data_IF_179699498389
#
_entry.id   IF_179699498389
#
_cell.length_a   1.000
_cell.length_b   1.000
_cell.length_c   1.000
_cell.angle_alpha   90.00
_cell.angle_beta   90.00
_cell.angle_gamma   90.00
#
_symmetry.space_group_name_H-M   'P 1'
#
loop_
_entity.id
_entity.type
_entity.pdbx_description
1 polymer ?
#
# COMPACT_ATOMS: atom_id res chain seq x y z
N UNK A 1 -17.05 -21.18 -2.28
CA UNK A 1 -17.26 -19.71 -2.31
C UNK A 1 -17.37 -19.11 -2.96
N UNK A 2 -17.92 -17.92 -3.06
CA UNK A 2 -18.18 -16.94 -4.75
C UNK A 2 -17.11 -15.74 -4.30
N UNK A 3 -16.16 -15.12 -4.94
CA UNK A 3 -15.79 -13.48 -4.75
C UNK A 3 -16.40 -12.84 -4.02
N UNK A 4 -18.26 -12.12 -4.66
CA UNK A 4 -18.58 -11.30 -3.78
C UNK A 4 -18.79 -11.61 -2.69
N UNK A 5 -19.05 -13.04 -1.79
CA UNK A 5 -19.59 -13.01 -0.33
C UNK A 5 -18.39 -12.84 0.36
N UNK A 6 -16.89 -12.83 -0.28
CA UNK A 6 -15.85 -13.01 0.49
C UNK A 6 -15.39 -11.86 0.55
N UNK A 7 -15.45 -10.85 -0.60
CA UNK A 7 -15.03 -9.50 -0.56
C UNK A 7 -16.50 -8.55 0.61
N UNK A 8 -17.44 -9.09 0.82
CA UNK A 8 -18.29 -8.74 1.25
C UNK A 8 -18.53 -8.79 2.64
N UNK A 9 -17.69 -9.91 2.83
CA UNK A 9 -17.36 -10.25 4.51
C UNK A 9 -16.22 -9.93 5.20
N UNK A 10 -15.38 -9.33 4.45
CA UNK A 10 -13.89 -9.19 4.95
C UNK A 10 -14.13 -7.57 5.87
N UNK A 11 -12.85 -7.60 7.05
CA UNK A 11 -13.62 -6.45 7.37
C UNK A 11 -13.13 -4.83 6.69
N UNK A 12 -13.69 -3.60 6.81
CA UNK A 12 -13.31 -3.14 6.21
C UNK A 12 -12.01 -2.05 6.46
N UNK A 13 -11.34 -1.45 5.21
CA UNK A 13 -9.81 -0.95 5.24
C UNK A 13 -10.24 0.19 5.16
N UNK A 14 -9.53 1.29 6.07
CA UNK A 14 -9.19 2.53 5.63
C UNK A 14 -8.11 3.11 5.65
N UNK A 15 -7.30 3.73 5.06
CA UNK A 15 -5.83 4.22 4.88
C UNK A 15 -5.36 4.76 5.96
N UNK A 16 -5.84 5.85 7.31
CA UNK A 16 -5.69 6.30 8.31
C UNK A 16 -5.63 5.42 9.62
N UNK A 17 -6.08 4.16 8.95
CA UNK A 17 -6.76 3.18 10.49
C UNK A 17 -6.06 1.86 10.49
N UNK A 18 -5.63 0.88 11.84
CA UNK A 18 -4.60 0.05 11.84
C UNK A 18 -5.33 -1.01 10.50
N UNK A 19 -4.26 -2.11 10.36
CA UNK A 19 -5.02 -3.83 9.37
C UNK A 19 -5.68 -3.82 10.41
N UNK A 20 -7.11 -4.67 9.79
CA UNK A 20 -8.05 -5.20 10.85
C UNK A 20 -8.07 -6.25 10.89
N UNK A 21 -7.23 -6.99 10.05
CA UNK A 21 -6.69 -8.31 10.05
C UNK A 21 -5.40 -8.75 9.69
N UNK A 22 -4.71 -10.13 9.99
CA UNK A 22 -3.46 -10.31 9.62
C UNK A 22 -3.30 -10.68 8.05
N UNK A 23 -2.37 -11.25 7.51
CA UNK A 23 -2.43 -11.26 6.20
C UNK A 23 -2.76 -13.28 6.45
N UNK A 24 -2.28 -13.72 7.08
CA UNK A 24 -2.74 -15.36 7.38
C UNK A 24 -4.14 -15.48 7.31
N UNK A 25 -4.64 -14.19 7.98
CA UNK A 25 -6.42 -14.76 7.99
C UNK A 25 -6.92 -14.18 6.91
N UNK A 26 -6.65 -13.09 6.12
CA UNK A 26 -6.75 -12.62 4.71
C UNK A 26 -6.50 -13.72 3.83
N UNK A 27 -5.23 -14.96 3.84
CA UNK A 27 -5.31 -15.72 2.64
C UNK A 27 -6.38 -16.73 3.24
N UNK A 28 -6.70 -17.37 4.11
CA UNK A 28 -7.57 -18.41 4.56
C UNK A 28 -8.71 -18.26 4.19
N UNK A 29 -9.34 -16.88 4.35
CA UNK A 29 -10.79 -16.10 3.94
C UNK A 29 -10.56 -16.46 2.12
N UNK A 30 -9.77 -15.98 1.63
CA UNK A 30 -9.39 -16.25 0.01
C UNK A 30 -7.94 -16.42 -0.61
N UNK A 31 -7.95 -17.76 -0.32
CA UNK A 31 -6.97 -18.19 -1.09
C UNK A 31 -6.36 -18.24 -2.54
N UNK A 32 -7.00 -17.38 -3.24
CA UNK A 32 -6.64 -17.65 -4.46
C UNK A 32 -6.13 -15.90 -4.21
N UNK A 33 -6.58 -14.73 -3.75
CA UNK A 33 -5.82 -13.69 -3.59
C UNK A 33 -4.83 -13.22 -4.41
N UNK A 34 -3.57 -13.95 -4.46
CA UNK A 34 -2.13 -13.67 -4.66
C UNK A 34 -2.39 -14.38 -6.42
N UNK A 35 -3.01 -15.24 -6.62
CA UNK A 35 -3.17 -15.43 -8.06
C UNK A 35 -4.05 -14.33 -8.95
N UNK A 36 -5.26 -13.83 -7.83
CA UNK A 36 -6.15 -12.97 -8.54
C UNK A 36 -5.27 -11.33 -8.95
N UNK A 37 -4.16 -10.96 -7.96
CA UNK A 37 -3.35 -9.95 -7.74
C UNK A 37 -2.49 -10.25 -8.69
N UNK A 38 -2.07 -11.07 -9.51
CA UNK A 38 -1.05 -11.32 -10.30
C UNK A 38 -1.58 -11.40 -11.49
N UNK A 39 -2.96 -11.39 -11.93
CA UNK A 39 -4.11 -11.52 -13.01
C UNK A 39 -4.21 -10.01 -13.23
N UNK A 40 -4.30 -9.20 -12.40
CA UNK A 40 -5.49 -7.94 -12.18
C UNK A 40 -4.63 -6.24 -13.23
N UNK A 41 -2.99 -6.76 -13.66
CA UNK A 41 -2.79 -5.46 -13.55
C UNK A 41 -1.73 -5.04 -12.63
N UNK A 42 -1.98 -5.03 -11.53
CA UNK A 42 -1.14 -4.56 -10.61
C UNK A 42 0.10 -4.64 -11.07
N UNK A 43 0.82 -5.69 -11.03
CA UNK A 43 2.53 -5.63 -11.13
C UNK A 43 2.89 -4.56 -12.49
N UNK A 44 1.94 -4.35 -13.39
CA UNK A 44 2.32 -3.51 -14.29
C UNK A 44 2.32 -1.99 -13.70
N UNK A 45 1.06 -1.44 -13.16
CA UNK A 45 0.84 -0.38 -12.59
C UNK A 45 1.60 -0.53 -11.45
N UNK A 46 2.02 -1.01 -10.39
CA UNK A 46 3.22 -0.57 -9.24
C UNK A 46 4.35 -0.50 -10.62
N UNK A 47 5.07 -0.94 -11.12
CA UNK A 47 6.15 -0.93 -11.91
C UNK A 47 5.97 0.21 -12.77
N UNK A 48 5.14 1.11 -13.19
CA UNK A 48 5.01 2.53 -13.48
C UNK A 48 4.97 3.63 -12.39
N UNK A 49 4.33 3.29 -10.96
CA UNK A 49 5.02 3.97 -9.74
C UNK A 49 6.24 4.11 -9.40
N UNK A 50 6.45 2.75 -9.13
CA UNK A 50 8.26 2.34 -9.19
C UNK A 50 9.39 3.31 -10.01
N UNK A 51 8.89 2.99 -11.01
CA UNK A 51 9.48 4.06 -12.36
C UNK A 51 9.36 5.39 -11.99
N UNK A 52 8.46 6.02 -11.69
CA UNK A 52 8.12 7.64 -11.29
C UNK A 52 8.81 7.74 -10.57
N UNK A 53 9.12 6.87 -8.73
CA UNK A 53 9.92 7.31 -8.20
C UNK A 53 11.12 7.26 -8.65
N UNK A 54 11.78 6.57 -9.33
CA UNK A 54 13.24 6.42 -9.79
C UNK A 54 13.39 7.72 -10.84
N UNK A 55 12.59 8.14 -11.18
CA UNK A 55 12.82 9.32 -12.01
C UNK A 55 13.05 10.64 -11.42
N UNK A 56 11.91 10.18 -10.25
CA UNK A 56 11.80 11.87 -9.17
C UNK A 56 13.48 11.94 -8.64
N UNK A 57 14.17 10.47 -8.17
CA UNK A 57 14.63 10.67 -7.54
C UNK A 57 16.21 11.20 -8.60
N UNK A 58 15.96 11.46 -9.84
CA UNK A 58 17.33 11.65 -10.48
C UNK A 58 18.25 9.93 -11.00
N UNK A 59 17.07 8.74 -10.91
CA UNK A 59 17.44 7.55 -11.26
C UNK A 59 16.56 6.72 -12.79
N UNK A 60 16.65 7.47 -13.51
CA UNK A 60 15.45 7.67 -14.54
C UNK A 60 16.11 6.25 -15.00
N UNK A 61 17.56 5.54 -15.33
CA UNK A 61 18.19 4.59 -16.06
C UNK A 61 18.14 3.37 -15.42
N UNK A 62 17.17 3.30 -13.63
CA UNK A 62 16.85 2.18 -13.11
C UNK A 62 15.24 1.92 -13.68
N UNK A 63 15.16 2.62 -14.39
CA UNK A 63 13.49 2.31 -14.76
C UNK A 63 13.61 1.22 -15.71
N UNK A 64 12.13 0.16 -15.27
CA UNK A 64 11.97 -1.05 -16.01
C UNK A 64 10.99 -0.72 -16.63
N UNK A 65 10.75 -2.04 -17.75
CA UNK A 65 9.63 -1.59 -18.78
C UNK A 65 8.51 -1.72 -17.81
N UNK A 66 7.40 -1.17 -18.46
CA UNK A 66 5.64 -1.23 -18.13
C UNK A 66 4.82 -1.17 -19.25
N UNK A 67 3.84 -1.88 -19.44
CA UNK A 67 3.26 -1.79 -20.75
C UNK A 67 2.40 -0.35 -21.00
N UNK A 68 2.43 -0.53 -19.80
CA UNK A 68 0.88 1.18 -19.51
C UNK A 68 1.68 2.14 -18.91
N UNK A 69 1.65 3.71 -19.49
CA UNK A 69 1.90 4.71 -18.72
C UNK A 69 1.06 5.86 -18.67
N UNK A 70 0.81 6.19 -17.61
CA UNK A 70 0.21 6.72 -16.35
C UNK A 70 0.68 8.22 -16.14
N UNK A 71 0.35 9.55 -17.07
CA UNK A 71 0.51 10.82 -16.66
C UNK A 71 -0.27 11.33 -15.11
N UNK A 72 -1.04 10.68 -15.05
CA UNK A 72 -1.79 11.41 -14.03
C UNK A 72 -1.05 10.84 -12.60
N UNK A 73 -0.58 9.26 -12.74
CA UNK A 73 0.18 8.56 -11.50
C UNK A 73 1.45 9.21 -11.27
N UNK A 74 2.07 9.28 -12.68
CA UNK A 74 3.73 10.05 -12.66
C UNK A 74 3.47 10.97 -11.40
N UNK A 75 2.55 12.36 -12.15
CA UNK A 75 2.98 13.27 -11.39
C UNK A 75 2.50 13.32 -10.07
N UNK A 76 1.24 12.48 -9.67
CA UNK A 76 1.15 12.24 -8.29
C UNK A 76 2.17 12.03 -7.52
N UNK A 77 2.93 11.02 -7.84
CA UNK A 77 4.56 10.48 -7.27
C UNK A 77 5.09 11.59 -7.43
N UNK A 78 5.54 11.97 -8.35
CA UNK A 78 6.58 13.12 -8.54
C UNK A 78 6.47 14.62 -7.43
N UNK A 79 4.87 14.70 -7.30
CA UNK A 79 4.48 15.33 -6.07
C UNK A 79 4.65 15.30 -5.08
N UNK A 80 4.77 13.66 -4.58
CA UNK A 80 5.57 13.75 -3.27
C UNK A 80 6.50 14.64 -3.04
N UNK A 81 7.41 14.24 -3.72
CA UNK A 81 9.05 14.12 -3.88
C UNK A 81 9.01 16.10 -3.47
N UNK A 82 8.07 16.79 -3.69
CA UNK A 82 8.14 18.39 -3.40
C UNK A 82 7.99 18.54 -2.47
N UNK A 83 7.78 17.25 -1.16
CA UNK A 83 7.70 16.90 0.36
C UNK A 83 9.33 16.56 0.90
N UNK A 84 9.68 17.72 1.82
CA UNK A 84 11.05 17.92 2.45
C UNK A 84 10.86 17.06 3.21
N UNK A 85 9.81 16.75 4.34
CA UNK A 85 9.57 15.92 5.71
C UNK A 85 9.60 14.59 5.10
N UNK A 86 10.74 13.83 5.11
CA UNK A 86 10.83 12.46 5.00
C UNK A 86 9.31 11.23 5.25
N UNK A 87 9.25 11.59 6.83
CA UNK A 87 7.50 11.07 6.80
C UNK A 87 6.29 11.35 6.31
N UNK A 88 6.17 12.82 6.52
CA UNK A 88 5.72 13.35 5.53
C UNK A 88 5.26 12.80 4.24
N UNK A 89 6.08 12.70 3.45
CA UNK A 89 6.86 12.25 2.12
C UNK A 89 6.37 10.86 1.91
N UNK A 90 6.32 9.61 3.00
CA UNK A 90 6.65 8.49 2.79
C UNK A 90 4.74 8.06 2.86
N UNK A 91 4.06 8.88 3.89
CA UNK A 91 2.68 9.02 3.92
C UNK A 91 2.34 9.51 2.60
N UNK A 92 2.51 10.23 1.99
CA UNK A 92 1.83 10.92 0.97
C UNK A 92 2.19 9.48 -0.44
N UNK A 93 3.33 8.99 0.06
CA UNK A 93 3.70 7.80 -1.20
C UNK A 93 2.52 6.95 -0.81
N UNK A 94 2.51 6.31 0.09
CA UNK A 94 1.90 5.58 0.79
C UNK A 94 0.15 5.60 0.35
N UNK A 95 -0.01 6.97 0.22
CA UNK A 95 -1.66 7.03 -0.30
C UNK A 95 -1.88 6.88 -1.74
N UNK A 96 -0.47 7.33 -2.56
CA UNK A 96 -0.77 7.17 -4.03
C UNK A 96 -0.98 5.81 -4.40
N UNK A 97 0.12 4.65 -3.84
CA UNK A 97 -0.23 3.84 -4.03
C UNK A 97 -1.65 2.62 -3.63
N UNK A 98 -2.01 3.32 -2.52
CA UNK A 98 -3.40 2.99 -1.93
C UNK A 98 -4.40 3.40 -2.71
N UNK A 99 -4.29 4.96 -3.58
CA UNK A 99 -5.20 4.88 -4.41
C UNK A 99 -5.35 4.42 -5.62
N UNK A 100 -3.98 4.24 -5.65
CA UNK A 100 -3.74 3.35 -7.87
C UNK A 100 -4.14 2.07 -7.45
N UNK A 101 -4.15 1.28 -6.08
CA UNK A 101 -4.96 0.02 -5.84
C UNK A 101 -6.67 0.30 -6.41
N UNK A 102 -6.90 1.33 -6.32
CA UNK A 102 -8.81 1.03 -6.58
C UNK A 102 -8.94 0.98 -7.66
N UNK A 103 -7.84 1.52 -8.81
CA UNK A 103 -8.21 1.58 -10.46
C UNK A 103 -8.41 -0.38 -10.64
N UNK A 104 -7.83 -1.19 -10.03
CA UNK A 104 -7.92 -2.92 -9.75
C UNK A 104 -9.80 -2.80 -10.16
N UNK A 105 -10.43 -2.24 -8.96
CA UNK A 105 -12.20 -2.68 -8.93
C UNK A 105 -12.78 -1.61 -9.65
N UNK A 106 -12.76 -2.37 -10.69
CA UNK A 106 -13.99 -2.04 -11.92
C UNK A 106 -14.99 -1.22 -11.28
N UNK A 107 -15.73 -0.22 -11.87
CA UNK A 107 -17.09 0.27 -11.42
C UNK A 107 -18.31 -0.22 -11.38
N UNK A 108 -18.12 -1.34 -12.98
CA UNK A 108 -19.03 -2.02 -12.72
C UNK A 108 -19.07 -3.71 -12.14
N UNK A 109 -18.29 -4.05 -11.51
CA UNK A 109 -17.95 -4.85 -10.49
C UNK A 109 -17.29 -4.57 -9.19
N UNK A 110 -18.21 -3.81 -8.26
CA UNK A 110 -17.62 -3.22 -6.84
C UNK A 110 -17.33 -4.55 -6.13
N UNK A 111 -17.74 -5.80 -6.59
CA UNK A 111 -17.66 -7.05 -5.22
C UNK A 111 -16.61 -8.31 -5.94
N UNK A 112 -16.18 -7.91 -7.03
CA UNK A 112 -15.67 -8.97 -8.01
C UNK A 112 -14.64 -9.47 -7.80
N UNK A 113 -13.27 -10.05 -8.67
CA UNK A 113 -12.27 -10.42 -7.79
C UNK A 113 -10.79 -8.70 -8.33
N UNK A 114 -11.32 -7.97 -9.31
CA UNK A 114 -10.67 -6.85 -8.83
C UNK A 114 -10.92 -6.32 -7.68
N UNK A 115 -12.20 -6.32 -7.31
CA UNK A 115 -12.41 -5.65 -5.38
C UNK A 115 -11.20 -6.52 -4.61
N UNK A 116 -10.98 -7.82 -4.69
CA UNK A 116 -10.46 -8.73 -3.86
C UNK A 116 -9.17 -8.35 -4.16
N UNK A 117 -8.57 -7.95 -5.19
CA UNK A 117 -7.10 -7.47 -5.85
C UNK A 117 -7.19 -6.09 -5.04
N UNK A 118 -7.50 -5.22 -5.38
CA UNK A 118 -7.34 -4.13 -4.35
C UNK A 118 -7.35 -4.28 -2.83
N UNK A 119 -8.41 -4.78 -2.50
CA UNK A 119 -7.99 -5.45 -1.09
C UNK A 119 -6.78 -6.09 -0.56
N UNK A 120 -6.60 -7.20 -0.74
CA UNK A 120 -5.27 -7.55 -0.61
C UNK A 120 -4.27 -6.86 -0.82
N UNK A 121 -3.68 -5.74 -1.93
CA UNK A 121 -3.04 -4.65 -1.98
C UNK A 121 -3.32 -3.68 -1.03
N UNK A 122 -3.86 -3.21 -0.80
CA UNK A 122 -4.23 -2.27 0.53
C UNK A 122 -4.15 -2.51 1.73
N UNK A 123 -4.21 -4.09 2.20
CA UNK A 123 -4.14 -4.90 3.14
C UNK A 123 -2.59 -4.93 3.41
N UNK A 124 -1.88 -5.04 2.52
CA UNK A 124 -0.55 -5.38 2.43
C UNK A 124 0.63 -3.80 3.20
N UNK A 125 -0.30 -2.55 2.45
CA UNK A 125 -0.35 -1.57 2.79
C UNK A 125 -0.62 -1.06 3.75
N UNK A 126 -1.54 -1.09 4.42
CA UNK A 126 -2.28 -0.82 6.02
C UNK A 126 -1.21 -1.86 6.81
N UNK A 127 -0.66 -2.97 6.65
CA UNK A 127 -0.14 -4.19 7.30
C UNK A 127 1.61 -3.30 7.60
N UNK A 128 2.34 -2.66 6.57
CA UNK A 128 3.10 -2.41 6.80
C UNK A 128 3.52 -1.37 7.45
N UNK A 129 2.31 -0.15 7.23
CA UNK A 129 2.04 0.50 8.06
C UNK A 129 2.26 0.78 9.73
N UNK A 130 1.30 -0.14 9.65
CA UNK A 130 0.99 -0.85 11.13
C UNK A 130 2.47 -1.18 12.11
N UNK A 131 3.10 -2.06 10.99
CA UNK A 131 4.52 -2.15 11.55
C UNK A 131 5.34 -1.11 12.05
N UNK A 132 5.54 -0.35 11.24
CA UNK A 132 6.16 1.02 11.26
C UNK A 132 5.60 1.91 12.15
N UNK A 133 4.79 1.99 12.76
CA UNK A 133 3.80 2.93 13.65
C UNK A 133 4.34 2.02 15.07
N UNK A 134 4.25 0.61 15.01
CA UNK A 134 4.59 -0.24 16.04
C UNK A 134 6.00 0.05 16.21
N UNK A 135 7.20 -0.10 15.37
CA UNK A 135 8.35 -0.21 15.90
C UNK A 135 8.57 1.56 16.14
N UNK A 136 8.44 2.07 15.86
CA UNK A 136 8.18 3.95 16.04
C UNK A 136 7.92 3.97 17.07
N UNK A 137 6.57 3.55 17.92
CA UNK A 137 6.15 3.54 19.38
C UNK A 137 7.25 2.96 20.39
N UNK A 138 7.50 1.79 19.94
CA UNK A 138 8.74 0.92 21.02
C UNK A 138 10.30 2.03 20.89
N UNK A 139 10.94 2.61 19.38
CA UNK A 139 11.69 2.73 20.24
C UNK A 139 11.36 4.42 20.79
N UNK A 140 10.42 5.41 20.61
CA UNK A 140 10.27 6.28 21.52
C UNK A 140 9.62 5.91 22.81
N UNK A 141 9.43 4.94 23.10
CA UNK A 141 9.21 4.36 24.53
C UNK A 141 10.42 4.03 25.28
N UNK A 142 11.66 3.45 24.22
CA UNK A 142 13.04 2.52 24.68
C UNK A 142 13.38 4.27 25.22
N UNK A 143 13.36 4.97 24.94
CA UNK A 143 14.45 6.31 24.47
C UNK A 143 13.72 6.88 25.89
N UNK A 144 12.49 7.20 25.91
CA UNK A 144 12.05 7.79 27.56
C UNK A 144 12.61 7.11 29.25
N UNK A 145 12.42 5.31 28.42
CA UNK A 145 12.90 4.56 29.84
C UNK A 145 14.18 5.27 29.99
N UNK A 146 14.96 4.75 28.82
CA UNK A 146 16.68 5.27 28.95
C UNK A 146 16.92 6.86 29.80
N UNK A 147 16.06 7.48 29.15
CA UNK A 147 16.18 8.71 29.82
C UNK A 147 15.77 9.25 30.80
N UNK A 148 14.67 8.29 31.79
CA UNK A 148 14.15 8.09 33.34
C UNK A 148 15.37 7.38 34.15
N UNK A 149 15.77 6.34 33.46
CA UNK A 149 16.80 5.69 34.58
C UNK A 149 17.92 6.60 34.51
N UNK A 150 18.61 7.24 33.34
CA UNK A 150 19.43 8.09 33.66
C UNK A 150 19.56 9.12 34.78
N UNK A 151 18.60 9.71 34.92
CA UNK A 151 18.05 11.20 35.92
C UNK A 151 17.65 10.24 37.16
N UNK A 152 17.78 8.75 37.63
CA UNK A 152 17.70 8.62 39.23
C UNK A 152 19.16 8.16 39.28
#
# INVERSE_FOLDING_TARGET
MSTDYIVASLPALAFDAPAPIAWEKFTEAAPDAERIVASSGWNDLETQLRNAMAAARGGAKYERHADGCSLYWKNRVTACFQEKDVAKRQNMIDRVWWDAAGELTPPASPLGPGALATYAVRLKIALRRSAVSTERGNAAFDRLTAETKEKV
#
